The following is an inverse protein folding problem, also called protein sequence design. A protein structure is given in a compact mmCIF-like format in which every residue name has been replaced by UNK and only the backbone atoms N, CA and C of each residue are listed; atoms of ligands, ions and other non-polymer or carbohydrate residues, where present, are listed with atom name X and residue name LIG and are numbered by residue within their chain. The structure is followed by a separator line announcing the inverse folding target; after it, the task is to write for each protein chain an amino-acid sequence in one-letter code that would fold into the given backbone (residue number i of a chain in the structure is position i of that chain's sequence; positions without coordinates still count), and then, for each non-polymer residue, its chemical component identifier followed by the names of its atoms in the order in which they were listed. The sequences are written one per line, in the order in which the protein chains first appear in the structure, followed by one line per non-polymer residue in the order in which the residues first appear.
data_IF_988974408852
#
_entry.id   IF_988974408852
#
_cell.length_a   1.000
_cell.length_b   1.000
_cell.length_c   1.000
_cell.angle_alpha   90.00
_cell.angle_beta   90.00
_cell.angle_gamma   90.00
#
_symmetry.space_group_name_H-M   'P 1'
#
loop_
_entity.id
_entity.type
_entity.pdbx_description
1 polymer ?
#
# COMPACT_ATOMS: atom_id res chain seq x y z
N UNK A 1 -55.66 14.76 20.00
CA UNK A 1 -55.68 15.17 18.36
C UNK A 1 -54.69 16.09 17.87
N UNK A 2 -54.08 16.38 17.06
CA UNK A 2 -53.18 17.33 16.57
C UNK A 2 -51.83 17.56 17.17
N UNK A 3 -50.99 16.73 16.96
CA UNK A 3 -49.47 17.24 17.36
C UNK A 3 -48.79 17.34 15.52
N UNK A 4 -49.15 18.24 15.07
CA UNK A 4 -47.90 19.35 14.32
C UNK A 4 -46.77 18.23 13.43
N UNK A 5 -46.90 18.00 12.53
CA UNK A 5 -45.74 18.47 11.21
C UNK A 5 -44.32 17.87 12.42
N UNK A 6 -44.04 17.13 12.23
CA UNK A 6 -42.55 17.14 12.36
C UNK A 6 -42.24 17.36 11.13
N UNK A 7 -41.05 18.55 11.28
CA UNK A 7 -40.13 19.08 10.53
C UNK A 7 -39.35 17.95 9.39
N UNK A 8 -39.61 18.21 8.46
CA UNK A 8 -38.32 17.33 7.91
C UNK A 8 -37.44 18.16 8.04
N UNK A 9 -36.31 18.00 8.99
CA UNK A 9 -34.96 18.64 9.30
C UNK A 9 -34.01 18.22 8.19
N UNK A 10 -33.91 18.89 7.81
CA UNK A 10 -32.74 18.74 6.45
C UNK A 10 -31.94 17.28 6.31
N UNK A 11 -32.05 16.34 5.48
CA UNK A 11 -31.28 15.23 5.94
C UNK A 11 -30.05 15.37 4.43
N UNK A 12 -28.99 15.84 4.76
CA UNK A 12 -28.13 16.35 3.74
C UNK A 12 -27.69 15.24 3.37
N UNK A 13 -27.97 14.07 2.31
CA UNK A 13 -27.33 13.09 1.19
C UNK A 13 -25.89 13.61 0.52
N UNK A 14 -25.02 13.01 0.71
CA UNK A 14 -24.04 13.04 0.41
C UNK A 14 -24.39 13.11 -1.15
N UNK A 15 -23.75 14.03 -1.74
CA UNK A 15 -23.31 13.85 -3.32
C UNK A 15 -23.16 12.85 -4.08
N UNK A 16 -23.21 11.62 -5.27
CA UNK A 16 -22.74 10.68 -5.62
C UNK A 16 -21.59 11.62 -6.71
N UNK A 17 -20.14 10.63 -6.84
CA UNK A 17 -19.20 11.03 -7.98
C UNK A 17 -19.65 10.67 -9.18
N UNK A 18 -19.04 10.94 -9.96
CA UNK A 18 -18.89 10.82 -11.44
C UNK A 18 -18.55 8.80 -11.55
N UNK A 19 -18.90 8.20 -12.50
CA UNK A 19 -18.93 7.32 -12.61
C UNK A 19 -19.64 6.18 -11.27
N UNK A 20 -20.05 6.77 -10.31
CA UNK A 20 -21.11 6.00 -9.29
C UNK A 20 -22.87 6.33 -9.78
N UNK A 21 -23.48 4.94 -9.41
CA UNK A 21 -24.41 5.07 -9.68
C UNK A 21 -25.29 3.91 -8.12
N UNK A 22 -26.34 4.64 -7.59
CA UNK A 22 -26.80 3.57 -6.59
C UNK A 22 -27.43 2.03 -7.46
N UNK A 23 -27.64 1.20 -6.63
CA UNK A 23 -28.37 -0.28 -7.40
C UNK A 23 -29.93 0.28 -7.13
N UNK A 24 -30.62 -0.67 -8.06
CA UNK A 24 -32.00 -0.21 -8.13
C UNK A 24 -32.47 -1.09 -6.58
N UNK A 25 -33.04 0.16 -5.96
CA UNK A 25 -33.90 -0.29 -4.24
C UNK A 25 -32.48 0.17 -3.25
N UNK A 26 -31.40 0.75 -3.33
CA UNK A 26 -30.40 0.67 -2.83
C UNK A 26 -30.90 1.52 -1.50
N UNK A 27 -30.48 1.17 -0.03
CA UNK A 27 -31.25 1.58 1.21
C UNK A 27 -30.39 2.66 1.35
N UNK A 28 -30.51 3.65 1.81
CA UNK A 28 -29.46 5.06 2.44
C UNK A 28 -29.37 4.51 4.24
N UNK A 29 -28.58 4.73 4.60
CA UNK A 29 -28.12 4.40 6.25
C UNK A 29 -27.95 5.92 6.49
N UNK A 30 -28.70 6.05 7.69
CA UNK A 30 -27.97 6.91 8.93
C UNK A 30 -26.75 7.12 9.36
N UNK A 31 -26.20 8.18 9.16
CA UNK A 31 -24.61 7.86 9.82
C UNK A 31 -24.67 8.64 11.39
N UNK A 32 -25.23 9.95 11.68
CA UNK A 32 -25.52 10.45 12.27
C UNK A 32 -26.96 11.37 12.73
N UNK A 33 -27.29 11.85 13.33
CA UNK A 33 -28.71 12.71 13.48
C UNK A 33 -29.17 13.07 11.95
N UNK A 34 -28.54 13.89 11.71
CA UNK A 34 -28.29 14.81 10.59
C UNK A 34 -27.92 13.92 9.07
N UNK A 35 -27.71 12.83 8.96
CA UNK A 35 -26.73 12.67 8.01
C UNK A 35 -26.72 11.29 7.04
N UNK A 36 -27.50 10.94 6.21
CA UNK A 36 -27.68 10.00 5.40
C UNK A 36 -26.77 9.81 4.15
N UNK A 37 -26.35 8.67 3.61
CA UNK A 37 -25.28 7.88 2.92
C UNK A 37 -26.37 6.94 2.22
N UNK A 38 -26.33 6.35 0.89
CA UNK A 38 -26.23 5.38 0.45
C UNK A 38 -24.93 4.64 0.76
N UNK A 39 -24.38 3.71 1.14
CA UNK A 39 -23.17 3.45 1.34
C UNK A 39 -22.66 2.44 -0.14
N UNK A 40 -21.36 3.01 -0.27
CA UNK A 40 -20.16 2.97 -1.51
C UNK A 40 -20.73 1.39 -1.76
N UNK A 41 -21.00 -0.11 -1.05
CA UNK A 41 -20.84 -1.41 -1.39
C UNK A 41 -22.72 -1.61 -1.56
N UNK A 42 -23.54 -0.67 -1.62
CA UNK A 42 -24.81 -0.74 -2.85
C UNK A 42 -24.79 0.40 -4.11
N UNK A 43 -23.59 0.31 -4.33
CA UNK A 43 -23.70 1.26 -5.59
C UNK A 43 -22.93 0.35 -6.55
N UNK A 44 -22.93 0.64 -8.30
CA UNK A 44 -22.44 0.28 -9.44
C UNK A 44 -21.17 0.92 -9.80
N UNK A 45 -20.96 0.86 -10.47
CA UNK A 45 -19.49 1.62 -10.81
C UNK A 45 -19.21 1.62 -12.40
N UNK A 46 -18.70 2.48 -12.64
CA UNK A 46 -18.74 2.56 -14.57
C UNK A 46 -17.80 3.51 -14.68
N UNK A 47 -16.22 3.86 -13.98
CA UNK A 47 -15.03 4.47 -14.17
C UNK A 47 -14.68 4.38 -15.33
N UNK A 48 -14.79 5.59 -16.21
CA UNK A 48 -13.75 6.26 -17.44
C UNK A 48 -12.77 7.16 -16.64
N UNK A 49 -11.72 7.68 -17.85
CA UNK A 49 -10.40 8.47 -17.70
C UNK A 49 -11.29 9.85 -17.05
N UNK A 50 -12.39 10.66 -17.18
CA UNK A 50 -12.81 11.28 -16.35
C UNK A 50 -13.04 11.55 -15.50
N UNK A 51 -13.84 10.59 -15.22
CA UNK A 51 -14.60 10.22 -13.46
C UNK A 51 -13.22 9.63 -12.36
N UNK A 52 -11.87 8.93 -13.20
CA UNK A 52 -11.14 8.61 -12.37
C UNK A 52 -10.29 10.01 -12.12
N UNK A 53 -10.52 10.98 -12.91
CA UNK A 53 -9.36 12.25 -12.70
C UNK A 53 -10.62 13.20 -11.69
N UNK A 54 -11.65 13.32 -11.41
CA UNK A 54 -12.16 13.99 -10.70
C UNK A 54 -12.20 12.98 -9.36
N UNK A 55 -12.05 11.51 -9.06
CA UNK A 55 -11.45 11.73 -8.17
C UNK A 55 -10.34 11.72 -7.29
N UNK A 56 -9.02 11.60 -8.43
CA UNK A 56 -7.83 11.93 -8.26
C UNK A 56 -7.68 13.39 -7.54
N UNK A 57 -8.59 14.35 -8.12
CA UNK A 57 -8.08 15.57 -7.82
C UNK A 57 -8.70 16.13 -6.66
N UNK A 58 -9.17 15.14 -5.58
CA UNK A 58 -9.80 15.23 -4.43
C UNK A 58 -8.92 14.35 -3.51
N UNK A 59 -7.90 14.22 -4.18
CA UNK A 59 -6.83 13.49 -3.09
C UNK A 59 -5.93 14.42 -2.93
N UNK A 60 -5.40 14.76 -1.55
CA UNK A 60 -3.98 15.66 -1.44
C UNK A 60 -3.13 14.97 -0.46
N UNK A 61 -2.11 15.20 -1.17
CA UNK A 61 -0.68 14.32 -0.51
C UNK A 61 0.94 15.57 -0.92
N UNK A 62 1.62 15.15 -0.86
CA UNK A 62 3.33 15.90 -1.03
C UNK A 62 3.17 16.13 -2.27
N UNK A 63 3.73 17.66 -2.59
CA UNK A 63 3.71 18.38 -4.06
C UNK A 63 4.59 17.62 -4.72
N UNK A 64 5.92 16.71 -4.18
CA UNK A 64 6.89 16.19 -4.98
C UNK A 64 6.28 15.08 -5.39
N UNK A 65 4.96 14.26 -5.27
CA UNK A 65 4.73 13.08 -6.11
C UNK A 65 3.35 13.60 -6.63
N UNK A 66 3.28 13.59 -7.64
CA UNK A 66 2.05 14.11 -8.83
C UNK A 66 1.28 13.03 -8.89
N UNK A 67 -0.48 12.99 -9.16
CA UNK A 67 -0.92 11.21 -9.10
C UNK A 67 -1.48 11.60 -11.08
N UNK A 68 -1.09 11.24 -11.76
CA UNK A 68 -1.38 11.04 -12.87
C UNK A 68 -2.88 9.95 -13.20
N UNK A 69 -3.86 10.61 -14.17
CA UNK A 69 -4.86 9.64 -14.80
C UNK A 69 -4.60 9.68 -16.12
N UNK A 70 -4.16 8.41 -17.01
CA UNK A 70 -3.92 8.48 -18.41
C UNK A 70 -5.01 7.06 -18.76
N UNK A 71 -5.23 6.53 -20.21
CA UNK A 71 -6.14 5.85 -20.80
C UNK A 71 -4.91 5.15 -21.84
N UNK A 72 -4.75 4.02 -21.89
CA UNK A 72 -4.50 3.49 -23.26
C UNK A 72 -5.08 2.51 -23.94
N UNK A 73 -4.75 1.93 -25.03
CA UNK A 73 -5.54 0.92 -25.25
C UNK A 73 -5.74 -0.90 -24.58
N UNK A 74 -5.60 -0.99 -23.37
CA UNK A 74 -5.92 -1.71 -22.39
C UNK A 74 -7.03 -0.84 -21.45
N UNK A 75 -6.88 0.53 -21.32
CA UNK A 75 -7.80 1.15 -20.20
C UNK A 75 -6.92 2.09 -19.80
N UNK A 76 -8.28 2.66 -18.61
CA UNK A 76 -7.89 3.61 -17.70
C UNK A 76 -6.59 2.98 -16.71
N UNK A 77 -5.81 4.02 -16.61
CA UNK A 77 -4.49 3.79 -15.33
C UNK A 77 -4.27 5.29 -14.70
N UNK A 78 -3.37 5.15 -13.62
CA UNK A 78 -2.63 6.09 -12.35
C UNK A 78 -1.71 5.76 -13.06
N UNK A 79 -0.65 6.39 -12.64
CA UNK A 79 0.87 6.43 -12.75
C UNK A 79 1.24 7.93 -11.98
N UNK A 80 2.61 7.28 -10.78
CA UNK A 80 2.87 8.67 -10.38
C UNK A 80 4.22 9.30 -10.87
N UNK A 81 4.03 10.27 -11.04
CA UNK A 81 5.40 11.30 -11.29
C UNK A 81 5.96 11.62 -10.06
N UNK A 82 7.27 11.60 -9.77
CA UNK A 82 7.78 11.52 -8.74
C UNK A 82 8.95 13.26 -8.86
N UNK A 83 9.07 14.27 -8.40
CA UNK A 83 9.42 15.01 -8.53
C UNK A 83 11.33 15.19 -7.92
N UNK A 84 11.97 15.46 -7.99
CA UNK A 84 13.03 15.47 -7.20
C UNK A 84 14.47 15.85 -7.76
N UNK A 85 15.35 16.05 -6.57
CA UNK A 85 16.85 16.29 -7.52
C UNK A 85 17.50 15.03 -7.92
N UNK A 86 18.19 14.90 -8.73
CA UNK A 86 19.24 13.94 -9.66
C UNK A 86 20.36 13.25 -8.44
N UNK A 87 19.66 12.05 -7.82
CA UNK A 87 20.83 11.91 -6.87
C UNK A 87 22.53 11.14 -7.56
N UNK A 88 22.11 11.22 -8.92
CA UNK A 88 23.65 11.18 -10.00
C UNK A 88 24.37 12.31 -10.50
N UNK A 89 23.83 13.59 -10.52
CA UNK A 89 24.31 14.62 -10.83
C UNK A 89 24.40 15.30 -9.70
N UNK A 90 25.51 16.32 -10.04
CA UNK A 90 25.92 17.82 -8.95
C UNK A 90 25.01 18.88 -8.74
N UNK A 91 24.18 18.87 -10.20
CA UNK A 91 23.15 20.19 -10.51
C UNK A 91 21.98 20.00 -9.63
N UNK A 92 21.63 21.09 -8.68
CA UNK A 92 20.16 21.40 -7.93
C UNK A 92 19.24 21.10 -8.67
N UNK A 93 18.66 20.69 -10.27
CA UNK A 93 17.54 20.91 -10.97
C UNK A 93 16.62 19.62 -10.52
N UNK A 94 15.39 20.29 -10.68
CA UNK A 94 14.66 19.07 -9.97
C UNK A 94 14.38 18.60 -11.44
N UNK A 95 14.42 16.92 -11.53
CA UNK A 95 13.93 15.87 -12.18
C UNK A 95 12.54 15.33 -12.10
N UNK A 96 11.83 15.31 -13.02
CA UNK A 96 10.38 14.32 -12.59
C UNK A 96 10.68 12.76 -13.56
N UNK A 97 10.51 11.39 -12.12
CA UNK A 97 10.50 9.98 -12.84
C UNK A 97 9.18 9.51 -12.28
N UNK A 98 9.18 8.78 -13.83
CA UNK A 98 7.44 8.10 -13.60
C UNK A 98 7.42 6.50 -13.16
N UNK A 99 6.71 6.38 -12.53
CA UNK A 99 6.94 5.64 -11.54
C UNK A 99 5.89 4.25 -12.67
N UNK A 100 5.56 3.09 -11.79
CA UNK A 100 4.51 2.13 -12.69
C UNK A 100 3.26 2.82 -12.82
N UNK A 101 2.82 1.93 -14.07
CA UNK A 101 1.44 1.94 -14.35
C UNK A 101 0.43 0.91 -13.41
N UNK A 102 -0.53 1.40 -12.99
CA UNK A 102 -1.30 0.95 -12.16
C UNK A 102 -3.15 0.99 -12.80
N UNK A 103 -3.47 -0.29 -12.92
CA UNK A 103 -4.19 -0.48 -13.58
C UNK A 103 -6.09 -0.09 -13.09
N UNK A 104 -6.88 0.71 -13.51
CA UNK A 104 -8.52 1.00 -13.09
C UNK A 104 -9.62 0.06 -13.83
N UNK A 105 -9.96 -0.81 -13.07
CA UNK A 105 -11.47 -1.29 -13.96
C UNK A 105 -12.37 -0.22 -13.76
N UNK A 106 -13.15 -0.55 -14.53
CA UNK A 106 -14.47 0.41 -14.85
C UNK A 106 -15.47 0.46 -13.96
N UNK A 107 -15.45 -1.06 -13.42
CA UNK A 107 -16.11 -1.64 -12.24
C UNK A 107 -15.90 -1.32 -10.52
N UNK A 108 -14.51 -1.00 -11.03
CA UNK A 108 -13.65 -0.70 -9.36
C UNK A 108 -14.32 0.28 -8.47
N UNK A 109 -14.83 -0.09 -7.12
CA UNK A 109 -15.48 0.88 -6.64
C UNK A 109 -14.35 1.97 -5.90
N UNK A 110 -14.85 3.45 -6.23
CA UNK A 110 -14.20 4.71 -5.92
C UNK A 110 -13.03 4.48 -4.23
N UNK A 111 -13.33 3.35 -3.54
CA UNK A 111 -12.79 3.70 -2.67
C UNK A 111 -11.35 2.56 -2.54
N UNK A 112 -11.57 1.50 -3.70
CA UNK A 112 -10.61 1.25 -4.11
C UNK A 112 -9.89 2.02 -5.11
N UNK A 113 -10.12 3.15 -5.91
CA UNK A 113 -9.67 3.71 -6.58
C UNK A 113 -8.38 4.58 -5.68
N UNK A 114 -8.97 5.00 -4.63
CA UNK A 114 -8.17 5.83 -3.61
C UNK A 114 -7.43 5.13 -2.90
N UNK A 115 -7.72 3.63 -2.48
CA UNK A 115 -6.65 2.80 -1.96
C UNK A 115 -5.20 2.23 -2.82
N UNK A 116 -5.83 2.47 -4.41
CA UNK A 116 -4.85 2.42 -5.19
C UNK A 116 -3.76 3.36 -5.24
N UNK A 117 -4.10 5.14 -5.14
CA UNK A 117 -3.75 5.70 -5.44
C UNK A 117 -2.29 5.67 -3.94
N UNK A 118 -3.10 5.24 -2.79
CA UNK A 118 -2.29 5.37 -1.48
C UNK A 118 -1.04 4.46 -1.82
N UNK A 119 -1.83 3.46 -1.74
CA UNK A 119 -0.44 1.82 -2.48
C UNK A 119 0.70 2.42 -3.29
N UNK A 120 0.21 3.01 -4.36
CA UNK A 120 1.18 3.46 -5.75
C UNK A 120 2.64 4.92 -4.82
N UNK A 121 1.87 5.27 -3.86
CA UNK A 121 2.63 6.31 -3.38
C UNK A 121 3.58 6.01 -2.44
N UNK A 122 3.10 5.01 -1.21
CA UNK A 122 3.99 3.91 -0.57
C UNK A 122 4.50 2.76 -1.41
N UNK A 123 4.53 2.51 -2.57
CA UNK A 123 5.19 1.99 -2.98
C UNK A 123 6.54 2.62 -3.50
N UNK A 124 5.94 3.43 -4.57
CA UNK A 124 6.82 5.06 -5.10
C UNK A 124 8.05 5.03 -3.65
N UNK A 125 7.81 5.76 -2.69
CA UNK A 125 8.14 6.47 -1.09
C UNK A 125 8.93 4.89 -1.34
N UNK A 126 8.85 3.61 -0.68
CA UNK A 126 9.41 2.16 -0.48
C UNK A 126 10.28 2.27 -1.28
N UNK A 127 10.91 2.83 -3.19
CA UNK A 127 11.99 2.45 -3.98
C UNK A 127 12.84 3.64 -3.12
N UNK A 128 12.24 4.93 -3.57
CA UNK A 128 13.38 5.88 -2.99
C UNK A 128 13.92 5.74 -1.64
N UNK A 129 13.09 5.26 -0.89
CA UNK A 129 13.83 5.00 0.48
C UNK A 129 14.98 4.31 0.38
N UNK A 130 14.43 2.98 -0.20
CA UNK A 130 15.68 1.47 -0.65
C UNK A 130 16.98 2.10 -1.21
N UNK A 131 16.56 3.27 -2.31
CA UNK A 131 17.90 3.71 -2.73
C UNK A 131 18.77 4.79 -2.01
N UNK A 132 17.79 5.30 -1.20
CA UNK A 132 18.63 6.49 -0.41
C UNK A 132 19.87 5.87 0.82
N UNK A 133 19.51 4.26 0.75
CA UNK A 133 20.42 3.73 2.23
C UNK A 133 21.77 3.38 0.81
N UNK A 134 22.62 4.09 1.48
CA UNK A 134 23.77 3.94 1.36
C UNK A 134 24.81 3.24 2.33
N UNK A 135 25.84 2.01 1.57
CA UNK A 135 26.19 1.53 2.19
C UNK A 135 27.82 1.79 2.13
N UNK A 136 28.82 1.72 3.09
CA UNK A 136 30.66 2.21 2.31
C UNK A 136 30.94 0.53 3.01
N UNK A 137 31.94 0.31 1.84
CA UNK A 137 32.28 -1.10 2.23
C UNK A 137 33.29 -1.34 1.11
N UNK A 138 34.26 -1.88 1.44
CA UNK A 138 35.48 -2.42 0.77
C UNK A 138 36.15 -0.98 0.02
N UNK A 139 36.24 0.40 0.21
CA UNK A 139 36.46 1.21 0.13
C UNK A 139 35.35 2.21 -1.27
N UNK A 140 34.41 1.28 -1.62
CA UNK A 140 33.14 1.83 -2.44
C UNK A 140 32.44 2.15 -1.86
N UNK A 141 31.23 2.64 -1.75
CA UNK A 141 29.97 2.82 -1.60
C UNK A 141 28.88 2.26 -2.74
N UNK A 142 27.81 1.87 -1.93
CA UNK A 142 26.54 0.64 -2.54
C UNK A 142 25.44 0.80 -2.39
N UNK A 143 24.08 0.41 -2.63
CA UNK A 143 22.53 0.96 -2.21
C UNK A 143 22.14 -0.71 -2.00
N UNK A 144 22.86 -1.43 -1.11
CA UNK A 144 22.37 -3.20 -0.77
C UNK A 144 20.92 -3.26 -0.61
N UNK A 145 19.83 -2.27 -0.64
CA UNK A 145 18.77 -2.65 -0.67
C UNK A 145 17.76 -1.79 -1.88
N UNK A 146 18.60 -1.41 -2.71
CA UNK A 146 17.91 -0.81 -3.75
C UNK A 146 17.16 -2.38 -4.99
N UNK A 147 16.08 -1.56 -5.45
CA UNK A 147 15.60 -2.62 -6.14
C UNK A 147 15.62 -2.84 -7.90
N UNK A 148 17.15 -2.20 -8.33
CA UNK A 148 17.53 -2.20 -9.42
C UNK A 148 18.90 -3.52 -9.47
N UNK A 149 18.75 -4.34 -8.95
CA UNK A 149 19.57 -5.28 -8.84
C UNK A 149 19.18 -6.09 -10.10
N UNK A 150 20.29 -6.91 -10.18
CA UNK A 150 20.08 -7.90 -11.52
C UNK A 150 19.60 -9.27 -10.48
N UNK A 151 18.57 -9.54 -10.48
CA UNK A 151 18.06 -10.51 -9.28
C UNK A 151 18.44 -11.92 -10.52
N UNK A 152 17.69 -12.04 -11.82
CA UNK A 152 18.05 -13.23 -12.63
C UNK A 152 19.70 -14.05 -12.51
N UNK A 153 20.43 -12.69 -12.04
CA UNK A 153 22.12 -13.08 -11.99
C UNK A 153 22.43 -13.35 -10.00
N UNK A 154 21.89 -12.54 -9.51
CA UNK A 154 21.91 -13.10 -8.22
C UNK A 154 21.23 -14.42 -8.00
N UNK A 155 20.23 -15.02 -8.61
CA UNK A 155 19.68 -16.20 -8.29
C UNK A 155 20.17 -17.18 -9.29
N UNK A 156 21.37 -16.62 -10.14
CA UNK A 156 21.88 -17.81 -11.28
C UNK A 156 23.17 -18.13 -9.88
N UNK A 157 23.88 -17.34 -8.95
CA UNK A 157 24.85 -17.30 -8.36
C UNK A 157 24.59 -17.60 -6.87
N UNK A 158 23.74 -17.53 -6.40
CA UNK A 158 22.89 -18.21 -5.34
C UNK A 158 24.36 -18.74 -3.87
N UNK A 159 24.93 -19.55 -4.00
CA UNK A 159 26.01 -19.93 -2.99
C UNK A 159 26.95 -18.69 -3.23
N UNK A 160 27.02 -17.95 -3.77
CA UNK A 160 27.74 -16.70 -3.51
C UNK A 160 27.32 -15.64 -2.32
N UNK A 161 26.10 -15.64 -2.94
CA UNK A 161 25.20 -14.79 -1.79
C UNK A 161 24.85 -15.75 -0.41
N UNK A 162 24.87 -16.83 -0.22
CA UNK A 162 24.21 -17.64 0.86
C UNK A 162 25.79 -17.87 1.86
N UNK A 163 26.81 -18.14 1.11
CA UNK A 163 27.92 -18.96 1.84
C UNK A 163 28.50 -18.00 3.04
N UNK A 164 28.33 -17.05 2.44
CA UNK A 164 29.11 -15.01 2.81
C UNK A 164 28.77 -15.09 4.48
N UNK A 165 27.39 -15.71 4.67
CA UNK A 165 26.48 -15.04 5.46
C UNK A 165 26.74 -14.96 7.25
N UNK A 166 26.83 -16.78 7.64
CA UNK A 166 26.82 -16.85 8.73
C UNK A 166 27.73 -17.26 9.72
N UNK A 167 29.24 -17.26 9.56
CA UNK A 167 29.78 -17.32 10.54
C UNK A 167 31.06 -15.66 10.39
N UNK A 168 31.00 -15.15 10.12
CA UNK A 168 32.13 -13.88 9.92
C UNK A 168 31.88 -12.36 10.45
N UNK A 169 30.49 -12.59 10.72
CA UNK A 169 29.52 -11.06 10.06
C UNK A 169 29.18 -11.04 11.93
N UNK A 170 29.07 -11.75 12.81
CA UNK A 170 28.80 -11.31 14.18
C UNK A 170 29.35 -9.71 14.65
N UNK A 171 28.24 -9.51 15.15
CA UNK A 171 28.55 -7.87 16.37
C UNK A 171 28.73 -8.25 17.05
N UNK A 172 29.85 -8.45 18.08
CA UNK A 172 29.68 -8.93 19.42
C UNK A 172 30.38 -8.00 20.24
N UNK A 173 29.89 -6.77 20.24
CA UNK A 173 30.11 -5.45 21.02
C UNK A 173 29.59 -4.11 20.59
N UNK A 174 28.90 -3.23 21.58
CA UNK A 174 28.82 -2.15 21.08
C UNK A 174 29.31 -1.02 20.16
N UNK A 175 30.94 -1.06 19.78
CA UNK A 175 31.94 -0.51 19.23
C UNK A 175 31.46 -1.35 17.44
N UNK A 176 31.52 -2.42 17.43
CA UNK A 176 31.01 -3.31 15.85
C UNK A 176 29.79 -2.54 15.62
N UNK A 177 28.54 -2.45 15.88
CA UNK A 177 27.41 -1.89 15.96
C UNK A 177 27.61 -0.31 15.42
N UNK A 178 28.56 0.25 16.17
CA UNK A 178 29.00 1.71 16.28
C UNK A 178 29.31 1.87 14.35
N UNK A 179 30.32 1.16 14.71
CA UNK A 179 31.27 1.22 13.19
C UNK A 179 30.29 1.12 11.96
N UNK A 180 29.20 -0.54 12.24
CA UNK A 180 28.57 -0.22 11.22
C UNK A 180 27.58 0.56 11.26
N UNK A 181 26.62 1.10 12.05
CA UNK A 181 26.10 2.38 11.24
C UNK A 181 27.21 3.69 11.25
N UNK A 182 27.94 3.84 11.47
CA UNK A 182 28.95 4.73 10.98
C UNK A 182 29.16 4.75 9.42
N UNK A 183 29.53 3.62 9.27
CA UNK A 183 29.38 3.16 7.41
C UNK A 183 28.44 3.80 6.35
N UNK A 184 27.42 3.72 7.47
CA UNK A 184 25.56 4.09 6.35
C UNK A 184 25.87 5.15 6.37
N UNK A 185 25.20 5.42 5.16
CA UNK A 185 24.82 7.34 4.74
C UNK A 185 22.91 6.96 3.87
N UNK A 186 22.72 7.89 4.78
CA UNK A 186 21.20 7.83 4.30
C UNK A 186 20.25 9.42 4.06
N UNK A 187 20.02 9.86 3.08
CA UNK A 187 19.47 11.16 2.89
C UNK A 187 20.51 12.01 3.63
N UNK A 188 21.71 11.82 3.49
CA UNK A 188 22.93 12.70 4.81
C UNK A 188 22.66 12.85 6.30
N UNK A 189 21.89 11.93 6.63
CA UNK A 189 21.54 11.80 7.93
C UNK A 189 22.59 10.72 8.29
N UNK A 190 22.83 10.85 9.86
CA UNK A 190 23.76 9.77 10.41
C UNK A 190 23.02 9.08 11.44
N UNK A 191 23.64 7.70 11.51
CA UNK A 191 22.76 7.05 12.72
C UNK A 191 23.67 6.52 14.05
N UNK A 192 23.16 6.74 14.84
CA UNK A 192 24.65 6.58 16.21
C UNK A 192 23.61 5.77 17.15
N UNK A 193 24.33 4.92 17.71
CA UNK A 193 23.56 3.81 18.78
C UNK A 193 23.47 5.15 20.25
N UNK A 194 22.15 4.47 20.79
CA UNK A 194 22.04 4.81 21.99
C UNK A 194 21.84 3.71 22.86
N UNK A 195 21.86 2.50 22.89
CA UNK A 195 21.78 1.46 23.50
C UNK A 195 21.63 0.06 22.90
N UNK A 196 21.51 -1.10 23.76
CA UNK A 196 21.36 -2.74 23.32
C UNK A 196 21.24 -3.58 24.38
N UNK A 197 19.73 -3.88 24.04
CA UNK A 197 19.62 -4.65 25.49
C UNK A 197 19.10 -5.67 25.20
N UNK A 198 19.46 -7.00 25.49
CA UNK A 198 18.99 -8.12 25.59
C UNK A 198 18.14 -8.92 26.18
N UNK A 199 16.79 -9.59 25.74
CA UNK A 199 15.73 -9.64 25.75
C UNK A 199 15.42 -11.23 26.41
N UNK A 200 14.95 -10.90 27.67
CA UNK A 200 14.65 -12.53 27.93
C UNK A 200 14.79 -14.10 27.05
N UNK A 201 13.82 -13.75 26.10
CA UNK A 201 13.76 -14.41 24.76
C UNK A 201 14.85 -14.67 23.90
N UNK A 202 16.33 -13.93 24.39
CA UNK A 202 17.11 -14.42 23.59
C UNK A 202 17.59 -13.04 22.04
N UNK A 203 16.37 -12.24 22.30
CA UNK A 203 16.71 -11.62 20.93
C UNK A 203 16.95 -9.80 21.27
N UNK A 204 17.58 -9.18 20.93
CA UNK A 204 18.39 -7.62 21.25
C UNK A 204 17.30 -6.41 20.79
N UNK A 205 16.77 -5.55 21.33
CA UNK A 205 16.04 -4.12 21.16
C UNK A 205 17.95 -3.41 21.18
N UNK A 206 17.78 -2.75 19.96
CA UNK A 206 18.84 -1.61 19.65
C UNK A 206 18.29 -0.28 19.23
N UNK A 207 18.35 0.56 20.33
CA UNK A 207 18.14 2.14 20.02
C UNK A 207 18.82 2.97 19.08
N UNK A 208 18.76 3.59 18.01
CA UNK A 208 19.35 4.39 17.46
C UNK A 208 18.79 5.81 17.42
N UNK A 209 19.75 6.38 17.47
CA UNK A 209 18.94 7.99 17.10
C UNK A 209 19.45 8.32 15.78
N UNK A 210 18.64 8.76 14.83
CA UNK A 210 18.53 9.54 13.43
C UNK A 210 19.14 11.12 13.95
N UNK A 211 20.10 11.47 13.13
CA UNK A 211 20.96 12.38 13.22
C UNK A 211 20.41 13.37 11.88
N UNK A 212 19.65 14.23 11.63
CA UNK A 212 19.04 14.57 10.71
C UNK A 212 20.60 15.98 10.14
N UNK A 213 20.68 16.27 8.81
CA UNK A 213 21.25 16.84 8.67
C UNK A 213 20.27 18.36 7.66
N UNK A 214 21.05 19.68 7.99
CA UNK A 214 20.19 20.54 8.36
C UNK A 214 19.17 20.82 6.46
N UNK A 215 19.48 19.79 5.82
CA UNK A 215 19.03 20.10 4.55
C UNK A 215 18.54 18.81 3.71
N UNK A 216 17.88 17.73 4.56
CA UNK A 216 17.22 16.39 4.56
C UNK A 216 16.05 16.67 3.77
N UNK A 217 15.87 15.65 2.64
CA UNK A 217 14.96 15.83 1.91
C UNK A 217 13.76 14.84 2.91
N UNK A 218 13.64 14.38 3.68
CA UNK A 218 12.83 13.60 4.35
C UNK A 218 12.15 13.94 5.79
N UNK A 219 10.88 14.62 6.24
CA UNK A 219 10.46 15.34 7.27
C UNK A 219 10.19 14.05 8.39
N UNK A 220 10.40 13.16 8.00
CA UNK A 220 9.84 11.95 8.98
C UNK A 220 10.98 11.44 9.70
N UNK A 221 12.47 12.08 9.13
CA UNK A 221 13.25 11.88 9.94
C UNK A 221 13.80 12.79 11.13
N UNK A 222 13.27 13.57 10.96
CA UNK A 222 13.71 14.93 12.25
C UNK A 222 13.42 14.27 13.44
N UNK A 223 14.80 14.59 14.37
CA UNK A 223 14.21 13.92 15.92
C UNK A 223 13.77 12.75 16.29
N UNK A 224 13.97 11.58 15.22
CA UNK A 224 13.41 10.46 15.02
C UNK A 224 14.60 9.06 16.53
N UNK A 225 13.76 8.74 17.29
CA UNK A 225 14.75 7.08 17.77
C UNK A 225 14.23 6.29 16.88
N UNK A 226 14.76 4.98 16.67
CA UNK A 226 14.08 3.77 15.95
C UNK A 226 14.48 3.06 16.82
N UNK A 227 13.63 2.20 17.18
CA UNK A 227 14.34 0.84 18.02
C UNK A 227 14.25 -0.64 17.29
N UNK A 228 15.28 -1.30 17.38
CA UNK A 228 15.31 -2.34 15.89
C UNK A 228 15.40 -3.67 16.59
N UNK A 229 14.30 -4.76 16.77
CA UNK A 229 14.27 -5.98 17.44
C UNK A 229 15.11 -7.15 16.69
N UNK A 230 15.83 -7.24 16.59
CA UNK A 230 16.76 -8.08 16.39
C UNK A 230 17.03 -9.47 16.85
N UNK A 231 16.84 -11.19 15.95
CA UNK A 231 17.35 -12.29 16.92
C UNK A 231 18.79 -12.68 17.03
N UNK A 232 19.37 -11.95 16.32
CA UNK A 232 20.90 -12.08 16.36
C UNK A 232 21.41 -10.84 15.93
N UNK A 233 23.23 -10.54 16.93
CA UNK A 233 23.79 -9.58 16.32
C UNK A 233 24.62 -9.95 15.18
N UNK A 234 24.06 -9.69 14.04
CA UNK A 234 25.04 -9.59 12.89
C UNK A 234 24.73 -8.68 12.00
N UNK A 235 25.55 -8.05 11.45
CA UNK A 235 25.07 -7.33 10.47
C UNK A 235 23.86 -7.19 9.59
N UNK A 236 23.82 -8.65 8.91
CA UNK A 236 22.56 -8.60 8.27
C UNK A 236 21.27 -8.28 8.97
N UNK A 237 21.25 -9.10 9.82
CA UNK A 237 20.10 -8.66 10.78
C UNK A 237 19.63 -7.40 11.05
N UNK A 238 20.68 -6.41 11.62
CA UNK A 238 20.86 -5.15 12.10
C UNK A 238 20.33 -4.38 10.50
N UNK A 239 21.64 -4.18 9.74
CA UNK A 239 20.94 -3.96 8.75
C UNK A 239 19.42 -3.97 7.75
N UNK A 240 19.13 -5.08 8.07
CA UNK A 240 17.54 -5.54 7.67
C UNK A 240 16.33 -4.88 8.45
N UNK A 241 16.74 -4.98 9.88
CA UNK A 241 15.78 -4.38 10.86
C UNK A 241 15.65 -3.02 10.66
N UNK A 242 16.77 -2.34 10.27
CA UNK A 242 16.91 -1.13 10.52
C UNK A 242 16.47 -0.02 8.66
N UNK A 243 16.58 -0.93 7.52
CA UNK A 243 15.44 -0.91 7.05
C UNK A 243 14.23 -0.85 6.94
N UNK A 244 13.86 -1.82 7.48
CA UNK A 244 12.54 -2.25 7.77
C UNK A 244 11.98 -0.92 8.47
N UNK A 245 12.39 -0.20 9.50
CA UNK A 245 12.39 0.61 10.52
C UNK A 245 11.72 1.83 9.70
N UNK A 246 13.12 2.19 8.78
CA UNK A 246 13.17 3.70 7.62
C UNK A 246 11.96 3.41 6.49
N UNK A 247 11.40 2.27 6.11
CA UNK A 247 10.57 1.86 5.15
C UNK A 247 8.90 2.00 6.50
N UNK A 248 8.88 1.95 7.20
CA UNK A 248 7.41 2.20 8.05
C UNK A 248 7.69 3.39 8.51
N UNK A 249 8.61 4.31 8.86
CA UNK A 249 8.84 5.81 8.85
C UNK A 249 8.24 6.43 7.98
N UNK A 250 8.61 6.21 6.55
CA UNK A 250 7.94 6.04 4.90
C UNK A 250 6.39 6.00 5.30
N UNK A 251 6.25 4.55 5.11
CA UNK A 251 4.95 4.12 5.68
C UNK A 251 3.90 4.94 6.47
N UNK A 252 4.52 5.27 7.85
CA UNK A 252 4.18 6.42 8.38
C UNK A 252 3.37 7.96 7.85
N UNK A 253 4.40 8.38 7.08
CA UNK A 253 4.31 9.42 6.77
C UNK A 253 3.22 9.95 5.87
N UNK A 254 2.80 8.77 4.74
CA UNK A 254 1.82 8.32 3.80
C UNK A 254 1.02 8.34 4.53
N UNK A 255 0.57 7.58 6.10
CA UNK A 255 -0.32 7.04 6.34
C UNK A 255 -0.89 8.33 7.04
N UNK A 256 -0.40 9.05 7.79
CA UNK A 256 -0.72 10.41 8.58
C UNK A 256 -1.08 11.89 7.03
N UNK A 257 -0.79 11.63 6.10
CA UNK A 257 0.01 12.99 5.09
C UNK A 257 -1.49 13.04 3.82
N UNK A 258 -1.74 11.80 3.40
CA UNK A 258 -2.43 11.13 2.70
C UNK A 258 -3.81 11.39 2.70
N UNK A 259 -4.77 12.36 2.21
CA UNK A 259 -6.08 12.81 2.02
C UNK A 259 -7.08 12.65 0.87
N UNK A 260 -8.43 12.02 1.49
CA UNK A 260 -8.98 12.26 0.34
C UNK A 260 -10.37 13.22 0.92
N UNK A 261 -10.32 14.78 -0.09
CA UNK A 261 -11.26 15.42 0.28
C UNK A 261 -11.04 15.88 1.98
N UNK A 262 -9.72 16.09 2.23
CA UNK A 262 -9.53 16.37 3.78
C UNK A 262 -9.49 15.71 4.20
N UNK A 263 -9.93 14.58 4.28
CA UNK A 263 -9.96 12.99 5.77
C UNK A 263 -9.18 11.75 5.19
N UNK A 264 -7.80 11.61 6.72
CA UNK A 264 -6.86 11.12 6.24
C UNK A 264 -7.69 9.58 6.70
N UNK A 265 -7.94 8.99 6.17
CA UNK A 265 -8.60 7.67 6.02
C UNK A 265 -7.92 6.49 7.09
N UNK A 266 -6.49 6.81 6.59
CA UNK A 266 -5.02 6.25 6.82
C UNK A 266 -4.36 6.52 8.39
N UNK A 267 -4.70 7.61 8.78
CA UNK A 267 -3.96 8.25 10.14
C UNK A 267 -4.51 7.52 11.35
N UNK A 268 -3.34 7.15 12.19
CA UNK A 268 -3.63 7.04 13.62
C UNK A 268 -4.46 7.61 14.82
N UNK A 269 -4.49 9.01 14.30
CA UNK A 269 -5.26 9.38 14.83
C UNK A 269 -7.30 9.38 14.89
N UNK A 270 -7.37 8.70 13.37
CA UNK A 270 -8.95 7.92 13.29
C UNK A 270 -8.91 6.77 14.26
N UNK A 271 -10.27 7.40 14.41
CA UNK A 271 -11.31 6.30 15.69
C UNK A 271 -11.36 5.15 15.01
N UNK A 272 -10.58 3.74 15.27
CA UNK A 272 -11.19 2.35 14.79
C UNK A 272 -12.60 2.00 14.94
N UNK A 273 -12.65 2.60 16.32
CA UNK A 273 -14.27 2.28 16.88
C UNK A 273 -14.85 3.21 16.03
N UNK A 274 -14.96 4.05 15.77
CA UNK A 274 -15.82 4.26 15.14
C UNK A 274 -16.18 4.13 13.17
N UNK A 275 -14.67 3.42 13.08
CA UNK A 275 -14.75 2.86 11.45
C UNK A 275 -15.65 1.75 11.47
N UNK A 276 -15.66 0.78 12.98
CA UNK A 276 -15.98 -0.30 12.99
C UNK A 276 -17.92 -0.06 13.22
N UNK A 277 -18.24 0.42 13.88
CA UNK A 277 -19.47 1.18 14.49
C UNK A 277 -20.05 1.18 12.77
N UNK A 278 -19.51 2.37 11.88
CA UNK A 278 -19.81 2.53 11.17
C UNK A 278 -20.07 1.18 10.18
N UNK A 279 -19.23 0.16 10.30
CA UNK A 279 -19.55 -0.85 9.17
C UNK A 279 -20.04 -1.82 9.57
N UNK A 280 -20.57 -1.38 10.73
CA UNK A 280 -21.58 -2.82 11.30
C UNK A 280 -23.17 -2.16 10.98
N UNK A 281 -22.98 -1.20 10.83
CA UNK A 281 -24.21 0.11 10.66
C UNK A 281 -24.77 -0.26 8.92
N UNK A 282 -23.55 -0.22 8.50
CA UNK A 282 -23.89 -0.10 6.77
C UNK A 282 -24.56 -1.76 6.65
N UNK A 283 -23.70 -3.12 7.45
CA UNK A 283 -23.92 -4.14 6.86
C UNK A 283 -25.41 -4.49 7.26
N UNK A 284 -25.64 -4.24 8.76
CA UNK A 284 -26.98 -4.21 9.34
C UNK A 284 -28.17 -3.90 8.49
N UNK A 285 -28.40 -2.44 8.38
CA UNK A 285 -29.42 -2.24 6.98
C UNK A 285 -29.55 -2.96 5.98
N UNK A 286 -28.49 -3.78 5.51
CA UNK A 286 -29.18 -4.88 4.83
C UNK A 286 -29.60 -6.36 5.10
N UNK A 287 -29.65 -6.46 6.23
CA UNK A 287 -29.67 -7.49 7.33
C UNK A 287 -31.24 -7.60 7.24
N UNK A 288 -31.81 -5.79 7.59
CA UNK A 288 -32.50 -5.94 8.57
C UNK A 288 -34.13 -4.82 7.84
N UNK A 289 -33.34 -4.14 6.93
CA UNK A 289 -34.26 -3.20 6.33
C UNK A 289 -34.34 -3.37 4.75
N UNK A 290 -33.20 -3.78 3.84
CA UNK A 290 -33.36 -4.04 3.16
C UNK A 290 -34.18 -5.03 2.09
N UNK A 291 -34.80 -4.92 1.07
CA UNK A 291 -36.09 -5.55 0.53
C UNK A 291 -35.72 -6.78 -0.58
N UNK A 292 -36.52 -7.85 -0.31
CA UNK A 292 -35.53 -9.59 -1.05
C UNK A 292 -35.36 -8.62 -2.51
N UNK A 293 -36.24 -8.28 -3.15
CA UNK A 293 -36.03 -7.81 -4.61
C UNK A 293 -34.33 -7.01 -4.65
N UNK A 294 -33.91 -5.86 -3.90
CA UNK A 294 -32.61 -5.59 -3.30
C UNK A 294 -31.78 -6.38 -3.02
N UNK A 295 -31.62 -7.22 -1.84
CA UNK A 295 -30.78 -8.63 -1.65
C UNK A 295 -30.54 -9.34 -2.79
N UNK A 296 -31.80 -9.64 -3.55
CA UNK A 296 -31.11 -10.35 -4.92
C UNK A 296 -30.32 -9.96 -6.18
N UNK A 297 -30.52 -8.25 -6.22
CA UNK A 297 -29.96 -7.26 -7.10
C UNK A 297 -28.38 -7.05 -6.97
N UNK A 298 -28.23 -7.15 -5.02
CA UNK A 298 -26.79 -7.02 -4.02
C UNK A 298 -26.13 -8.30 -5.25
N UNK A 299 -26.74 -9.56 -4.62
CA UNK A 299 -25.81 -10.34 -4.86
C UNK A 299 -25.49 -11.02 -6.59
N UNK A 300 -26.59 -10.66 -7.02
CA UNK A 300 -26.30 -10.78 -8.33
C UNK A 300 -24.74 -9.82 -9.32
N UNK A 301 -25.19 -8.43 -8.43
CA UNK A 301 -24.61 -7.47 -9.35
C UNK A 301 -22.76 -7.68 -8.60
N UNK A 302 -22.79 -8.15 -7.07
CA UNK A 302 -21.33 -8.88 -6.55
C UNK A 302 -21.05 -9.98 -7.14
N UNK A 303 -21.76 -10.78 -7.90
CA UNK A 303 -21.07 -12.25 -8.52
C UNK A 303 -20.89 -11.89 -10.01
N UNK A 304 -21.74 -10.98 -10.50
CA UNK A 304 -21.03 -10.34 -12.29
C UNK A 304 -19.60 -9.64 -11.98
N UNK A 305 -19.33 -8.92 -11.28
CA UNK A 305 -18.08 -8.12 -10.64
C UNK A 305 -16.94 -9.06 -10.34
N UNK A 306 -17.09 -10.18 -9.47
CA UNK A 306 -16.18 -11.20 -9.42
C UNK A 306 -16.33 -11.80 -10.51
N UNK A 307 -16.88 -12.00 -11.58
CA UNK A 307 -16.73 -12.85 -12.73
C UNK A 307 -15.78 -12.34 -13.78
N UNK A 308 -15.74 -10.96 -13.77
CA UNK A 308 -15.05 -10.16 -14.83
C UNK A 308 -13.79 -9.88 -14.13
N UNK A 309 -13.46 -10.19 -13.05
CA UNK A 309 -12.06 -10.48 -12.65
C UNK A 309 -11.13 -11.60 -12.99
N UNK A 310 -11.90 -12.79 -12.94
CA UNK A 310 -11.30 -14.02 -13.05
C UNK A 310 -10.02 -14.29 -14.43
N UNK A 311 -9.27 -14.64 -13.69
CA UNK A 311 -7.85 -14.57 -14.72
C UNK A 311 -8.37 -16.34 -15.67
N UNK A 312 -7.51 -16.26 -16.05
CA UNK A 312 -7.36 -17.58 -17.69
C UNK A 312 -6.13 -18.15 -17.08
N UNK A 313 -5.91 -19.95 -17.06
CA UNK A 313 -4.72 -20.50 -17.00
C UNK A 313 -4.42 -20.67 -18.42
N UNK A 314 -3.80 -20.34 -18.90
CA UNK A 314 -2.88 -20.66 -20.42
C UNK A 314 -1.96 -22.19 -20.19
N UNK A 315 -2.16 -22.49 -21.03
CA UNK A 315 -0.98 -24.21 -21.23
C UNK A 315 0.30 -23.77 -21.67
N UNK A 316 0.90 -22.95 -20.35
CA UNK A 316 2.22 -22.59 -20.16
C UNK A 316 2.90 -23.34 -18.94
N UNK A 317 4.12 -23.31 -18.92
CA UNK A 317 5.12 -23.75 -17.47
C UNK A 317 4.04 -23.22 -15.95
N UNK A 318 4.01 -22.26 -16.14
CA UNK A 318 3.20 -21.10 -15.29
C UNK A 318 1.92 -21.74 -15.07
N UNK A 319 1.29 -21.87 -16.32
CA UNK A 319 -0.21 -22.56 -16.38
C UNK A 319 -0.13 -23.98 -15.22
N UNK A 320 0.71 -24.69 -15.88
CA UNK A 320 0.74 -26.18 -15.35
C UNK A 320 1.44 -26.09 -13.79
N UNK A 321 2.32 -25.16 -13.02
CA UNK A 321 2.49 -24.95 -12.10
C UNK A 321 1.44 -24.53 -10.98
N UNK A 322 0.21 -23.75 -11.81
CA UNK A 322 -0.81 -23.46 -11.17
C UNK A 322 -2.05 -24.56 -10.95
N UNK A 323 -2.14 -24.79 -11.91
CA UNK A 323 -3.34 -26.35 -11.35
C UNK A 323 -2.93 -27.03 -10.52
N UNK A 324 -1.32 -27.46 -10.37
CA UNK A 324 -0.83 -28.65 -9.58
C UNK A 324 -1.16 -28.07 -8.41
N UNK A 325 -0.37 -26.49 -8.10
CA UNK A 325 -0.78 -25.44 -6.44
C UNK A 325 -2.14 -25.82 -6.30
N UNK A 326 -3.11 -25.08 -7.23
CA UNK A 326 -4.92 -25.25 -6.60
C UNK A 326 -5.06 -26.46 -6.54
N UNK A 327 -4.40 -27.64 -7.31
CA UNK A 327 -5.18 -28.91 -6.55
C UNK A 327 -4.74 -29.26 -5.39
N UNK A 328 -3.64 -28.85 -4.95
CA UNK A 328 -3.43 -29.51 -3.83
C UNK A 328 -3.56 -28.36 -2.47
N UNK A 329 -4.47 -27.38 -2.79
CA UNK A 329 -5.45 -26.98 -1.94
C UNK A 329 -7.17 -28.22 -1.62
N UNK A 330 -7.18 -29.04 -2.12
CA UNK A 330 -8.31 -29.48 -2.32
C UNK A 330 -9.52 -28.92 -2.83
N UNK A 331 -10.57 -29.25 -2.06
CA UNK A 331 -11.76 -28.70 -2.82
C UNK A 331 -12.12 -27.08 -2.45
N UNK A 332 -11.75 -26.27 -3.42
CA UNK A 332 -11.75 -24.37 -2.78
C UNK A 332 -13.64 -23.97 -3.30
N UNK A 333 -13.59 -22.97 -2.69
CA UNK A 333 -14.79 -22.21 -2.75
C UNK A 333 -14.88 -21.28 -3.43
N UNK A 334 -15.63 -20.52 -3.82
CA UNK A 334 -15.49 -19.03 -4.86
C UNK A 334 -16.02 -19.73 -6.44
N UNK A 335 -15.10 -18.62 -7.34
CA UNK A 335 -14.96 -18.23 -8.52
C UNK A 335 -13.53 -19.13 -9.06
N UNK A 336 -13.32 -20.67 -9.54
CA UNK A 336 -12.39 -21.16 -10.15
C UNK A 336 -11.81 -20.26 -11.29
N UNK A 337 -10.30 -19.90 -11.58
CA UNK A 337 -9.75 -19.22 -12.83
C UNK A 337 -10.34 -19.81 -13.76
N UNK A 338 -10.66 -19.16 -14.89
CA UNK A 338 -11.05 -20.01 -16.44
C UNK A 338 -10.24 -20.77 -17.26
N UNK A 339 -10.02 -22.01 -17.55
CA UNK A 339 -9.30 -23.08 -17.92
C UNK A 339 -8.93 -23.89 -17.00
N UNK A 340 -9.38 -23.71 -15.65
CA UNK A 340 -8.68 -24.40 -14.97
C UNK A 340 -8.61 -25.56 -15.22
N UNK A 341 -9.71 -26.56 -14.92
CA UNK A 341 -9.95 -27.81 -15.94
C UNK A 341 -8.95 -28.08 -16.95
N UNK A 342 -7.78 -29.18 -17.08
CA UNK A 342 -7.52 -29.77 -18.77
C UNK A 342 -8.94 -29.26 -19.48
N UNK A 343 -8.81 -28.80 -21.05
CA UNK A 343 -9.84 -29.14 -21.98
C UNK A 343 -9.48 -30.61 -22.12
N UNK A 344 -10.23 -31.12 -21.48
CA UNK A 344 -10.14 -33.13 -22.90
C UNK A 344 -9.72 -32.22 -24.33
N UNK A 345 -8.77 -32.60 -24.56
CA UNK A 345 -8.72 -33.04 -26.34
C UNK A 345 -9.83 -33.92 -26.59
N UNK A 346 -10.55 -33.55 -27.71
CA UNK A 346 -11.41 -34.27 -28.16
C UNK A 346 -10.54 -34.44 -29.56
N UNK A 347 -10.08 -35.96 -29.54
CA UNK A 347 -9.31 -36.43 -30.67
C UNK A 347 -10.52 -36.24 -31.86
#
# INVERSE_FOLDING_TARGET
MNQTSLDKNMIEESALLEGEAPMPGAPSVLISDSKACIPQHFMTFQHDRQSVEEVVSNIDFDEDYLVFVDEDKAGVFIQLGIVGKDNYRQDNDKKIVYGRRWRVEATLPTSEIIQTVFLAIKSAREHEIRELFKLSILGGVATPFNNHHDLPMMANYTDQFLCQSHAKNKLQSDFAITDLLASITYDKAKFTLIDIEQRHNGTFLIDIQILPFFQGRLPELINKTLTLLVHELTTNAVLHELMTQLVQLSNRYVEENFKFKQFARFSRSVSIDAIANTSILTRSTVAKEASESFKTVFKNSNYETDITRVPSIHDSALGCALRNRLKSFGSLQGILPKNFLPTKFVD
#
